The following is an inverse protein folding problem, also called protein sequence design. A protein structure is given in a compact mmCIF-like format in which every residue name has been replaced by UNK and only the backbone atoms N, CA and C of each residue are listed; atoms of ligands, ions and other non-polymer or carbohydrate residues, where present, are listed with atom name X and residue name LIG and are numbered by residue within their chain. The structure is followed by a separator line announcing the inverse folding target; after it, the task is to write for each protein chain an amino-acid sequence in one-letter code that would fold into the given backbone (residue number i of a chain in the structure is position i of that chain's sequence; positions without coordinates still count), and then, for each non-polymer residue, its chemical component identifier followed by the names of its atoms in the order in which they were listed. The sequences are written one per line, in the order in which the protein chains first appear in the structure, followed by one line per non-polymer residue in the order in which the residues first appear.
data_IF_096277760752
#
_entry.id   IF_096277760752
#
_cell.length_a   1.000
_cell.length_b   1.000
_cell.length_c   1.000
_cell.angle_alpha   90.00
_cell.angle_beta   90.00
_cell.angle_gamma   90.00
#
_symmetry.space_group_name_H-M   'P 1'
#
loop_
_entity.id
_entity.type
_entity.pdbx_description
1 polymer ?
#
# COMPACT_ATOMS: atom_id res chain seq x y z
N UNK A 1 -15.74 2.79 6.72
CA UNK A 1 -14.50 2.81 8.00
C UNK A 1 -15.43 1.90 8.89
N UNK A 2 -14.79 0.97 9.34
CA UNK A 2 -14.98 0.32 10.46
C UNK A 2 -14.79 0.78 11.59
N UNK A 3 -15.47 0.87 12.79
CA UNK A 3 -15.59 1.57 14.14
C UNK A 3 -13.35 0.97 14.71
N UNK A 4 -12.89 2.01 14.40
CA UNK A 4 -11.66 1.70 15.33
C UNK A 4 -11.50 1.78 16.73
N UNK A 5 -12.78 1.90 17.59
CA UNK A 5 -12.44 0.99 19.07
C UNK A 5 -12.61 -0.35 19.25
N UNK A 6 -13.18 -1.22 18.14
CA UNK A 6 -13.00 -2.61 18.15
C UNK A 6 -11.66 -3.26 17.94
N UNK A 7 -10.87 -2.37 17.77
CA UNK A 7 -9.51 -2.89 18.27
C UNK A 7 -8.36 -2.24 18.63
N UNK A 8 -7.67 -3.20 19.18
CA UNK A 8 -6.40 -2.52 20.37
C UNK A 8 -5.03 -2.14 19.32
N UNK A 9 -4.85 -0.73 19.78
CA UNK A 9 -3.39 -0.36 18.95
C UNK A 9 -2.46 -0.45 20.33
N UNK A 10 -0.87 -1.23 19.79
CA UNK A 10 -0.29 -1.16 20.63
C UNK A 10 0.60 -0.08 20.20
N UNK A 11 1.25 0.42 20.98
CA UNK A 11 2.19 1.59 21.16
C UNK A 11 3.08 1.80 20.28
N UNK A 12 3.44 2.48 19.00
CA UNK A 12 4.40 2.55 18.09
C UNK A 12 5.65 2.50 18.76
N UNK A 13 6.08 2.94 19.70
CA UNK A 13 7.52 2.98 20.45
C UNK A 13 7.10 1.76 21.32
N UNK A 14 6.53 0.81 21.18
CA UNK A 14 6.67 -0.79 21.96
C UNK A 14 7.88 -1.51 21.08
N UNK A 15 8.57 -2.12 21.62
CA UNK A 15 9.72 -2.34 21.30
C UNK A 15 11.30 -1.77 20.81
N UNK A 16 11.12 -0.40 21.47
CA UNK A 16 11.97 0.86 21.19
C UNK A 16 11.84 2.07 22.33
N UNK A 17 11.80 1.46 23.94
CA UNK A 17 11.90 2.39 24.40
C UNK A 17 13.14 2.25 25.40
N UNK A 18 14.05 1.46 25.08
CA UNK A 18 15.17 1.33 25.62
C UNK A 18 16.18 1.95 25.01
N UNK A 19 16.14 3.14 24.06
CA UNK A 19 17.38 4.22 23.83
C UNK A 19 17.33 4.95 23.97
N UNK A 20 19.17 5.86 24.27
CA UNK A 20 19.46 7.44 24.35
C UNK A 20 17.98 8.56 23.93
N UNK A 21 17.85 9.30 24.93
CA UNK A 21 16.64 10.46 24.30
C UNK A 21 17.26 11.20 23.00
N UNK A 22 16.22 11.02 21.73
CA UNK A 22 15.88 11.57 20.79
C UNK A 22 16.77 13.23 20.80
N UNK A 23 17.88 13.44 19.85
CA UNK A 23 18.09 14.99 20.09
C UNK A 23 16.65 15.80 19.40
N UNK A 24 16.61 17.55 20.22
CA UNK A 24 15.57 18.36 19.74
C UNK A 24 16.41 19.38 18.88
N UNK A 25 17.46 18.90 18.18
CA UNK A 25 18.23 19.90 17.32
C UNK A 25 17.71 19.71 15.82
N UNK A 26 17.46 20.58 15.31
CA UNK A 26 17.36 21.01 13.69
C UNK A 26 18.34 21.64 13.12
N UNK A 27 18.23 20.70 11.81
CA UNK A 27 19.15 21.52 10.83
C UNK A 27 18.16 23.02 10.44
N UNK A 28 19.45 24.22 10.26
CA UNK A 28 19.02 25.14 10.27
C UNK A 28 18.73 25.74 8.74
N UNK A 29 19.70 25.48 7.95
CA UNK A 29 20.28 25.70 6.91
C UNK A 29 20.15 24.44 5.60
N UNK A 30 19.39 25.05 3.86
CA UNK A 30 19.90 23.88 2.83
C UNK A 30 17.94 23.58 2.91
N UNK A 31 18.25 22.21 1.97
CA UNK A 31 16.66 21.49 1.47
C UNK A 31 16.49 20.53 2.83
N UNK A 32 16.98 20.29 3.73
CA UNK A 32 16.36 19.67 4.96
C UNK A 32 16.50 20.77 6.50
N UNK A 33 16.38 22.67 5.85
CA UNK A 33 15.84 23.30 6.88
C UNK A 33 14.47 22.55 7.55
N UNK A 34 14.50 22.69 8.93
CA UNK A 34 13.28 22.56 9.57
C UNK A 34 13.24 20.66 9.93
N UNK A 35 13.90 19.50 9.52
CA UNK A 35 14.28 18.72 10.07
C UNK A 35 15.22 18.52 11.07
N UNK A 36 14.47 17.46 11.80
CA UNK A 36 15.41 17.26 13.82
C UNK A 36 16.23 16.09 12.68
N UNK A 37 17.96 16.27 13.61
CA UNK A 37 18.99 15.87 13.40
C UNK A 37 18.90 14.34 13.86
N UNK A 38 18.38 13.40 13.66
CA UNK A 38 18.19 11.78 13.75
C UNK A 38 19.61 11.15 13.90
N UNK A 39 19.89 10.70 15.23
CA UNK A 39 21.19 9.87 15.39
C UNK A 39 21.34 8.88 13.87
N UNK A 40 22.27 8.98 13.19
CA UNK A 40 22.45 7.98 12.01
C UNK A 40 22.31 6.46 12.51
N UNK A 41 21.29 5.43 11.82
CA UNK A 41 21.50 4.39 12.38
C UNK A 41 22.83 3.62 11.63
N UNK A 42 23.46 2.50 12.27
CA UNK A 42 24.29 1.83 12.19
C UNK A 42 23.80 0.68 10.60
N UNK A 43 22.40 0.26 10.92
CA UNK A 43 22.03 -0.31 9.28
C UNK A 43 20.67 0.52 9.56
N UNK A 44 19.98 0.21 8.39
CA UNK A 44 18.30 0.87 7.37
C UNK A 44 17.47 -0.23 8.55
N UNK A 45 16.45 0.46 8.58
CA UNK A 45 15.42 -0.23 8.57
C UNK A 45 14.93 -1.57 7.72
N UNK A 46 14.90 -2.83 8.43
CA UNK A 46 14.46 -3.98 7.97
C UNK A 46 13.63 -4.04 6.72
N UNK A 47 12.28 -2.90 7.18
CA UNK A 47 11.24 -2.52 6.12
C UNK A 47 12.06 -2.16 4.79
N UNK A 48 12.90 -1.89 4.24
CA UNK A 48 13.53 -1.47 3.14
C UNK A 48 13.62 -3.07 2.55
N UNK A 49 13.51 -4.08 3.40
CA UNK A 49 14.09 -5.48 2.78
C UNK A 49 12.88 -6.39 2.88
N UNK A 50 11.80 -6.58 4.05
CA UNK A 50 10.84 -7.31 4.10
C UNK A 50 9.55 -6.25 4.29
N UNK A 51 8.50 -6.38 4.14
CA UNK A 51 7.31 -6.49 5.06
C UNK A 51 7.11 -6.96 6.58
N UNK A 52 6.37 -5.29 7.24
CA UNK A 52 7.01 -5.38 8.03
C UNK A 52 5.84 -6.61 8.78
N UNK A 53 5.67 -7.47 10.12
CA UNK A 53 4.78 -7.91 10.72
C UNK A 53 3.74 -7.04 11.15
N UNK A 54 3.00 -7.76 10.94
CA UNK A 54 2.03 -8.66 10.19
C UNK A 54 1.79 -9.09 9.13
N UNK A 55 2.56 -7.81 8.01
CA UNK A 55 2.39 -8.47 6.57
C UNK A 55 2.45 -9.47 5.95
N UNK A 56 2.32 -10.60 5.31
CA UNK A 56 2.92 -11.96 5.37
C UNK A 56 3.74 -11.61 4.01
N UNK A 57 5.25 -12.09 3.75
CA UNK A 57 5.81 -11.85 3.25
C UNK A 57 6.02 -13.16 2.16
N UNK A 58 4.92 -13.81 2.29
CA UNK A 58 4.81 -15.08 1.76
C UNK A 58 4.13 -15.23 0.34
N UNK A 59 3.87 -16.12 -0.54
CA UNK A 59 3.43 -16.20 -1.78
C UNK A 59 2.17 -16.02 -1.77
N UNK A 60 1.97 -15.54 -0.57
CA UNK A 60 0.11 -14.69 -1.10
C UNK A 60 0.65 -13.60 -1.26
N UNK A 61 1.17 -12.64 -1.00
CA UNK A 61 1.69 -11.23 -1.40
C UNK A 61 1.21 -10.64 -0.20
N UNK A 62 2.07 -9.72 0.14
CA UNK A 62 2.16 -8.54 1.05
C UNK A 62 0.91 -7.81 0.96
N UNK A 63 0.41 -7.00 -0.16
CA UNK A 63 -0.25 -6.17 -0.10
C UNK A 63 -1.41 -6.19 -1.51
N UNK A 64 -2.52 -6.23 -1.17
CA UNK A 64 -3.71 -6.29 -2.70
C UNK A 64 -3.72 -4.68 -3.15
N UNK A 65 -3.76 -4.57 -4.27
CA UNK A 65 -4.44 -3.47 -5.23
C UNK A 65 -5.38 -3.73 -5.97
N UNK A 66 -6.53 -3.36 -5.35
CA UNK A 66 -7.75 -2.90 -6.15
C UNK A 66 -7.83 -1.68 -6.74
N UNK A 67 -8.24 -1.90 -8.26
CA UNK A 67 -8.42 -0.77 -9.68
C UNK A 67 -9.97 -0.86 -9.37
N UNK A 68 -10.51 -0.30 -9.05
CA UNK A 68 -12.28 0.01 -9.12
C UNK A 68 -12.76 1.10 -10.29
N UNK A 69 -13.97 0.65 -11.30
CA UNK A 69 -14.33 1.11 -12.38
C UNK A 69 -15.91 1.33 -12.21
N UNK A 70 -16.69 2.27 -12.64
CA UNK A 70 -17.44 2.17 -12.49
C UNK A 70 -18.35 1.31 -14.06
N UNK A 71 -18.56 0.01 -13.85
CA UNK A 71 -18.78 -0.58 -15.04
C UNK A 71 -19.97 -0.13 -15.95
N UNK A 72 -20.97 0.72 -15.77
CA UNK A 72 -21.94 1.89 -16.23
C UNK A 72 -21.54 3.34 -17.12
N UNK A 73 -19.96 3.32 -16.57
CA UNK A 73 -19.60 4.64 -17.40
C UNK A 73 -18.21 4.14 -18.25
N UNK A 74 -18.45 4.41 -19.40
CA UNK A 74 -17.83 3.24 -20.54
C UNK A 74 -16.56 4.04 -20.86
N UNK A 75 -16.54 5.31 -20.17
CA UNK A 75 -14.94 5.73 -19.99
C UNK A 75 -14.11 5.84 -19.37
N UNK A 76 -14.71 4.71 -18.24
CA UNK A 76 -13.73 4.63 -16.75
C UNK A 76 -13.36 2.49 -17.07
N UNK A 77 -14.51 2.40 -17.90
CA UNK A 77 -14.58 1.04 -17.93
C UNK A 77 -13.62 0.63 -19.03
N UNK A 78 -13.54 1.41 -20.78
CA UNK A 78 -12.26 1.81 -21.34
C UNK A 78 -11.22 2.04 -21.10
N UNK A 79 -10.85 2.88 -19.71
CA UNK A 79 -9.85 3.36 -19.07
C UNK A 79 -8.98 2.43 -18.66
N UNK A 80 -10.14 1.15 -17.61
CA UNK A 80 -9.72 -0.08 -17.03
C UNK A 80 -8.89 -0.50 -17.33
N UNK A 81 -9.51 -1.02 -18.73
CA UNK A 81 -8.94 -2.19 -19.99
C UNK A 81 -7.47 -1.53 -20.09
N UNK A 82 -7.29 -0.70 -20.85
CA UNK A 82 -5.99 -0.27 -21.13
C UNK A 82 -4.86 0.09 -19.91
N UNK A 83 -5.26 1.00 -18.52
CA UNK A 83 -4.40 0.61 -17.66
C UNK A 83 -4.08 -0.59 -17.19
N UNK A 84 -5.13 -1.53 -17.06
CA UNK A 84 -4.58 -3.58 -17.03
C UNK A 84 -3.73 -3.98 -17.81
N UNK A 85 -3.99 -3.47 -18.94
CA UNK A 85 -2.82 -4.06 -20.12
C UNK A 85 -2.05 -3.30 -20.02
N UNK A 86 -1.49 -2.31 -19.88
CA UNK A 86 -0.25 -0.91 -19.25
C UNK A 86 0.49 -1.92 -18.28
N UNK A 87 -0.46 -2.16 -17.14
CA UNK A 87 -0.05 -2.37 -16.06
C UNK A 87 1.06 -3.99 -15.97
N UNK A 88 0.36 -5.22 -17.00
CA UNK A 88 0.70 -6.51 -17.75
C UNK A 88 2.37 -6.15 -18.49
N UNK A 89 2.33 -5.13 -19.04
CA UNK A 89 3.38 -4.70 -19.92
C UNK A 89 4.77 -4.07 -19.15
N UNK A 90 3.88 -3.31 -18.69
CA UNK A 90 4.79 -2.52 -17.74
C UNK A 90 6.02 -3.37 -16.65
N UNK A 91 5.10 -3.98 -15.70
CA UNK A 91 5.14 -4.85 -14.44
C UNK A 91 4.54 -6.57 -14.49
N UNK A 92 5.67 -6.78 -16.05
CA UNK A 92 5.12 -8.33 -16.33
C UNK A 92 5.58 -9.34 -14.90
N UNK A 93 6.22 -8.91 -13.82
CA UNK A 93 6.56 -9.45 -12.75
C UNK A 93 5.48 -9.90 -11.26
N UNK A 94 4.81 -8.29 -11.48
CA UNK A 94 3.76 -8.54 -10.55
C UNK A 94 2.64 -9.52 -10.88
N UNK A 95 2.10 -10.27 -9.71
CA UNK A 95 0.18 -11.23 -9.99
C UNK A 95 -0.47 -10.10 -10.04
N UNK A 96 -1.17 -10.33 -11.69
CA UNK A 96 -2.05 -9.41 -12.43
C UNK A 96 -3.26 -10.21 -12.36
N UNK A 97 -4.41 -10.37 -11.84
CA UNK A 97 -5.54 -10.74 -11.99
C UNK A 97 -6.53 -10.24 -13.32
N UNK A 98 -7.36 -10.91 -13.46
CA UNK A 98 -8.39 -10.71 -14.77
C UNK A 98 -9.60 -9.62 -14.29
N UNK A 99 -9.80 -8.51 -15.09
CA UNK A 99 -10.92 -8.13 -14.96
C UNK A 99 -12.44 -8.39 -14.45
N UNK A 100 -13.08 -8.11 -13.31
CA UNK A 100 -14.04 -8.01 -13.45
C UNK A 100 -15.20 -7.13 -13.43
N UNK A 101 -16.34 -7.41 -14.36
CA UNK A 101 -17.17 -6.58 -14.64
C UNK A 101 -18.56 -6.49 -14.30
N UNK A 102 -18.61 -6.97 -12.73
CA UNK A 102 -19.32 -6.64 -11.79
C UNK A 102 -18.66 -6.90 -10.30
N UNK A 103 -19.71 -6.38 -9.55
CA UNK A 103 -18.76 -6.71 -8.02
C UNK A 103 -18.51 -7.98 -7.70
N UNK A 104 -18.08 -8.10 -6.90
CA UNK A 104 -17.32 -9.56 -6.35
C UNK A 104 -17.05 -9.62 -5.33
N UNK A 105 -16.79 -10.47 -4.33
CA UNK A 105 -16.67 -10.33 -2.51
C UNK A 105 -17.10 -8.81 -1.94
N UNK A 106 -16.10 -8.74 -1.62
CA UNK A 106 -16.39 -7.03 -1.00
C UNK A 106 -15.88 -5.97 -1.43
N UNK A 107 -15.99 -6.23 -3.09
CA UNK A 107 -16.01 -5.20 -3.96
C UNK A 107 -17.31 -4.74 -4.28
N UNK A 108 -17.48 -3.49 -4.21
CA UNK A 108 -18.58 -2.95 -4.01
C UNK A 108 -19.07 -2.56 -5.80
N UNK A 109 -17.57 -2.32 -6.95
CA UNK A 109 -18.12 -2.24 -8.12
C UNK A 109 -16.86 -3.42 -8.96
N UNK A 110 -17.31 -3.13 -10.22
CA UNK A 110 -16.29 -3.12 -10.83
C UNK A 110 -14.82 -3.14 -10.35
N UNK A 111 -13.57 -4.30 -10.63
CA UNK A 111 -12.36 -3.71 -10.51
C UNK A 111 -11.52 -4.93 -11.25
N UNK A 112 -10.20 -4.54 -11.44
CA UNK A 112 -9.27 -5.89 -11.04
C UNK A 112 -7.95 -5.75 -9.74
N UNK A 113 -7.31 -6.84 -10.06
CA UNK A 113 -6.50 -6.50 -8.65
C UNK A 113 -4.99 -6.92 -9.27
N UNK A 114 -4.02 -6.50 -8.11
CA UNK A 114 -2.92 -6.79 -8.11
C UNK A 114 -1.92 -6.66 -6.96
N UNK A 115 -1.42 -8.10 -7.02
CA UNK A 115 -0.54 -8.21 -5.90
C UNK A 115 1.16 -7.84 -5.77
N UNK A 116 1.16 -7.30 -4.72
CA UNK A 116 2.57 -6.96 -4.11
C UNK A 116 3.40 -7.94 -2.82
N UNK A 117 4.70 -8.51 -3.66
CA UNK A 117 5.39 -9.11 -2.85
C UNK A 117 6.72 -9.26 -1.94
N UNK A 118 6.92 -7.97 -2.53
CA UNK A 118 8.25 -6.87 -1.48
C UNK A 118 7.47 -5.25 -1.66
N UNK A 119 8.59 -4.80 -0.52
CA UNK A 119 9.09 -3.45 -0.56
C UNK A 119 9.47 -2.73 -1.75
N UNK A 120 10.11 -3.43 -2.25
CA UNK A 120 10.60 -2.73 -3.90
C UNK A 120 9.58 -2.68 -4.94
N UNK A 121 8.67 -3.85 -4.89
CA UNK A 121 7.36 -3.91 -5.74
C UNK A 121 6.50 -2.67 -5.31
N UNK A 122 6.18 -2.38 -3.96
CA UNK A 122 5.23 -1.56 -3.59
C UNK A 122 6.18 -0.28 -3.52
N UNK A 123 7.03 0.46 -3.52
CA UNK A 123 7.87 1.30 -3.71
C UNK A 123 8.00 2.06 -5.03
N UNK A 124 8.03 0.65 -6.23
CA UNK A 124 7.74 1.00 -7.80
C UNK A 124 6.80 1.47 -8.23
N UNK A 125 5.70 0.41 -7.66
CA UNK A 125 4.15 0.62 -8.49
C UNK A 125 2.99 1.48 -8.16
N UNK A 126 3.30 1.46 -6.53
CA UNK A 126 2.76 2.44 -5.89
C UNK A 126 2.42 3.78 -6.54
N UNK A 127 3.72 4.29 -6.81
CA UNK A 127 4.20 5.52 -7.06
C UNK A 127 3.51 6.09 -8.57
N UNK A 128 3.82 5.10 -9.22
CA UNK A 128 3.88 4.60 -10.82
C UNK A 128 2.46 4.66 -11.01
N UNK A 129 0.98 4.01 -10.13
CA UNK A 129 -0.24 4.33 -10.36
C UNK A 129 -0.45 4.62 -9.98
N UNK A 130 -0.08 5.87 -8.82
CA UNK A 130 -0.88 7.11 -7.96
C UNK A 130 -0.69 8.14 -9.81
N UNK A 131 0.50 8.32 -10.51
CA UNK A 131 0.45 9.19 -11.50
C UNK A 131 -0.56 8.36 -12.71
N UNK A 132 -0.61 7.10 -12.90
CA UNK A 132 -1.25 6.71 -14.23
C UNK A 132 -2.41 5.99 -14.34
N UNK A 133 -3.11 5.83 -12.59
CA UNK A 133 -4.66 5.84 -12.37
C UNK A 133 -5.81 6.21 -12.92
N UNK A 134 -5.49 7.60 -13.51
CA UNK A 134 -6.57 8.71 -13.81
C UNK A 134 -7.87 8.56 -13.20
N UNK A 135 -8.83 8.17 -13.66
CA UNK A 135 -9.81 8.88 -12.93
C UNK A 135 -10.34 7.27 -11.91
N UNK A 136 -9.55 6.56 -11.79
CA UNK A 136 -10.11 5.06 -11.43
C UNK A 136 -9.45 5.02 -9.34
N UNK A 137 -10.43 5.00 -9.14
CA UNK A 137 -10.70 4.62 -7.30
C UNK A 137 -9.54 2.95 -7.21
N UNK A 138 -8.41 3.34 -6.39
CA UNK A 138 -7.56 2.80 -5.59
C UNK A 138 -7.66 2.07 -4.21
N UNK A 139 -8.14 0.34 -3.73
CA UNK A 139 -8.30 0.38 -2.44
C UNK A 139 -6.90 -0.91 -2.40
N UNK A 140 -5.72 0.27 -1.54
CA UNK A 140 -4.51 -0.83 -1.02
C UNK A 140 -4.70 -1.26 0.21
N UNK A 141 -4.50 -3.06 0.40
CA UNK A 141 -4.32 -3.48 1.85
C UNK A 141 -3.65 -4.14 1.86
N UNK A 142 -3.13 -4.36 3.21
CA UNK A 142 -2.19 -5.28 3.53
C UNK A 142 -2.64 -6.51 3.33
N UNK A 143 -2.30 -7.94 3.87
CA UNK A 143 -2.38 -9.11 4.17
C UNK A 143 -1.69 -9.52 5.52
N UNK A 144 -2.53 -9.63 6.52
CA UNK A 144 -1.84 -9.98 7.43
C UNK A 144 -2.76 -10.89 8.29
N UNK A 145 -3.32 -11.61 7.61
CA UNK A 145 -4.09 -13.10 7.81
C UNK A 145 -5.95 -12.63 8.68
N UNK A 146 -5.91 -11.34 9.16
CA UNK A 146 -7.29 -10.76 9.37
C UNK A 146 -7.96 -9.80 8.43
N UNK A 147 -8.84 -10.76 7.52
CA UNK A 147 -9.08 -10.26 6.26
C UNK A 147 -10.16 -8.91 6.25
N UNK A 148 -10.99 -8.92 7.02
CA UNK A 148 -12.11 -7.88 7.69
C UNK A 148 -11.51 -6.27 8.34
N UNK A 149 -9.85 -6.50 9.01
CA UNK A 149 -9.53 -5.53 9.36
C UNK A 149 -8.65 -5.05 8.32
N UNK A 150 -7.86 -6.18 7.22
CA UNK A 150 -7.18 -5.27 6.17
C UNK A 150 -7.78 -4.71 5.57
N UNK A 151 -9.17 -4.85 4.91
CA UNK A 151 -9.78 -4.18 4.04
C UNK A 151 -10.49 -3.06 4.91
N UNK A 152 -10.30 -2.93 5.94
CA UNK A 152 -11.14 -1.74 6.80
C UNK A 152 -10.47 -0.63 7.39
N UNK A 153 -9.26 -1.28 8.66
CA UNK A 153 -8.66 -0.34 9.27
C UNK A 153 -7.30 0.08 8.57
N UNK A 154 -6.51 -1.23 8.09
CA UNK A 154 -5.29 -1.18 7.20
C UNK A 154 -5.67 -0.73 6.02
N UNK A 155 -6.60 -0.12 5.20
CA UNK A 155 -6.86 -0.19 4.12
C UNK A 155 -6.53 1.52 3.50
N UNK A 156 -6.02 1.76 2.70
CA UNK A 156 -5.43 3.18 2.08
C UNK A 156 -6.04 3.58 0.27
N UNK A 157 -6.32 4.40 0.47
CA UNK A 157 -7.10 4.91 -0.64
C UNK A 157 -6.34 6.04 -1.83
#
# INVERSE_FOLDING_TARGET
MSDPSLYTFPSPLEGWRQGEPLPDQQHSEGPNAKSYVNPRPTNPSPAYKEFANPITNSTRGGFDVHIYYLQTNTSESQFAQELWERIRREFPELRIYRVWDKPIGPHPVAMFEVNLFTPEQFGAFVPWLVIHRGPLSVLLHPNTGDDVRDHTQLATW
#
